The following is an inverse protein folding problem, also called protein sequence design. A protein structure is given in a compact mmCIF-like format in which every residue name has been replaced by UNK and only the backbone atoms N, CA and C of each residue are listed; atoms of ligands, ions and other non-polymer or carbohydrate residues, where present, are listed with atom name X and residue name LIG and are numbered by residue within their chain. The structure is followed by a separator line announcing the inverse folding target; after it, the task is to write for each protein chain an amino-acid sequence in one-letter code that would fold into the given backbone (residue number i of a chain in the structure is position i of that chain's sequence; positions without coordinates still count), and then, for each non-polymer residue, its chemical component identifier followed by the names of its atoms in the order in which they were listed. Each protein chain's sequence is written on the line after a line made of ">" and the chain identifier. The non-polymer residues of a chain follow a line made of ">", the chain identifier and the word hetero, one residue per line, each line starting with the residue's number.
data_IF_701911138718
#
_entry.id   IF_701911138718
#
_cell.length_a   1.000
_cell.length_b   1.000
_cell.length_c   1.000
_cell.angle_alpha   90.00
_cell.angle_beta   90.00
_cell.angle_gamma   90.00
#
_symmetry.space_group_name_H-M   'P 1'
#
loop_
_entity.id
_entity.type
_entity.pdbx_description
1 polymer ?
#
# COMPACT_ATOMS: atom_id res chain seq x y z
N UNK A 1 28.96 -63.85 7.16
CA UNK A 1 27.57 -63.33 6.51
C UNK A 1 27.68 -61.76 6.79
N UNK A 2 28.31 -60.48 6.87
CA UNK A 2 27.61 -59.24 7.61
C UNK A 2 26.53 -58.53 6.60
N UNK A 3 25.25 -58.45 6.79
CA UNK A 3 24.47 -57.69 5.92
C UNK A 3 24.59 -56.21 5.88
N UNK A 4 24.93 -55.46 4.87
CA UNK A 4 24.99 -53.90 5.38
C UNK A 4 23.79 -53.45 5.03
N UNK A 5 23.00 -52.72 5.89
CA UNK A 5 22.00 -51.73 5.78
C UNK A 5 22.09 -50.65 5.26
N UNK A 6 21.61 -50.41 3.87
CA UNK A 6 21.87 -48.93 2.83
C UNK A 6 20.39 -48.27 3.70
N UNK A 7 20.80 -47.25 4.53
CA UNK A 7 20.24 -46.20 4.59
C UNK A 7 19.79 -45.68 3.40
N UNK A 8 18.81 -45.58 2.01
CA UNK A 8 18.41 -44.36 1.80
C UNK A 8 18.19 -43.31 2.13
N UNK A 9 18.51 -42.19 2.13
CA UNK A 9 18.35 -41.14 2.36
C UNK A 9 17.36 -40.70 2.00
N UNK A 10 15.91 -39.97 2.01
CA UNK A 10 15.02 -39.55 1.15
C UNK A 10 15.28 -38.05 0.84
N UNK A 11 16.15 -37.16 -0.13
CA UNK A 11 16.21 -36.47 -0.68
C UNK A 11 14.37 -35.85 -0.72
N UNK A 12 14.12 -35.22 0.82
CA UNK A 12 12.99 -34.24 0.12
C UNK A 12 13.67 -32.96 -0.77
N UNK A 13 12.88 -32.97 -2.26
CA UNK A 13 12.63 -32.18 -2.93
C UNK A 13 11.74 -30.89 -2.55
N UNK A 14 12.72 -29.60 -2.42
CA UNK A 14 12.10 -28.56 -2.31
C UNK A 14 11.28 -28.64 -3.08
N UNK A 15 10.57 -27.51 -3.19
CA UNK A 15 9.36 -27.47 -4.21
C UNK A 15 10.03 -26.54 -4.82
N UNK A 16 10.27 -26.39 -6.46
CA UNK A 16 10.89 -25.34 -7.41
C UNK A 16 10.01 -24.12 -6.92
N UNK A 17 11.00 -23.15 -6.74
CA UNK A 17 10.66 -21.61 -6.71
C UNK A 17 9.83 -21.31 -8.16
N UNK A 18 8.43 -20.63 -7.90
CA UNK A 18 7.76 -20.44 -8.69
C UNK A 18 8.41 -19.30 -8.98
N UNK A 19 9.07 -18.71 -10.51
CA UNK A 19 9.66 -17.37 -11.14
C UNK A 19 8.10 -16.81 -11.46
N UNK A 20 7.94 -15.54 -11.01
CA UNK A 20 7.48 -14.39 -11.72
C UNK A 20 8.05 -13.80 -13.33
N UNK A 21 7.37 -13.51 -14.29
CA UNK A 21 7.90 -12.55 -15.26
C UNK A 21 7.22 -11.08 -15.78
N UNK A 22 7.80 -10.18 -15.35
CA UNK A 22 6.65 -8.88 -15.76
C UNK A 22 6.84 -8.45 -17.35
N UNK A 23 5.80 -8.07 -18.02
CA UNK A 23 6.03 -6.87 -19.27
C UNK A 23 6.87 -6.11 -18.90
N UNK A 24 7.68 -5.56 -20.16
CA UNK A 24 8.17 -4.36 -20.26
C UNK A 24 7.00 -3.13 -20.59
N UNK A 25 7.28 -2.40 -19.38
CA UNK A 25 6.42 -1.14 -19.01
C UNK A 25 7.36 0.18 -18.97
N UNK A 26 8.49 0.24 -19.28
CA UNK A 26 9.38 0.97 -19.67
C UNK A 26 10.13 1.04 -21.23
N UNK A 27 10.30 0.39 -21.59
CA UNK A 27 10.91 0.48 -22.73
C UNK A 27 9.82 0.77 -24.14
N UNK A 28 8.60 0.07 -24.37
CA UNK A 28 7.53 0.93 -25.25
C UNK A 28 7.71 1.81 -25.11
N UNK A 29 7.81 2.67 -24.06
CA UNK A 29 7.58 3.92 -23.66
C UNK A 29 8.14 4.69 -24.82
N UNK A 30 7.78 5.84 -25.85
CA UNK A 30 8.43 6.24 -26.97
C UNK A 30 9.34 7.90 -25.71
N UNK A 31 9.05 8.17 -24.93
CA UNK A 31 9.42 9.28 -23.95
C UNK A 31 10.71 9.15 -23.15
N UNK A 32 11.45 10.03 -22.93
CA UNK A 32 12.17 9.48 -22.07
C UNK A 32 12.01 10.25 -20.78
N UNK A 33 12.43 9.32 -19.93
CA UNK A 33 12.09 9.65 -18.32
C UNK A 33 12.59 11.09 -17.74
N UNK A 34 12.04 11.73 -17.50
CA UNK A 34 12.53 13.15 -17.12
C UNK A 34 12.48 13.36 -15.29
N UNK A 35 13.19 13.91 -14.96
CA UNK A 35 13.18 15.09 -13.56
C UNK A 35 13.52 15.84 -13.07
N UNK A 36 12.67 16.51 -12.10
CA UNK A 36 12.92 17.47 -11.59
C UNK A 36 13.89 17.81 -11.00
N UNK A 37 14.72 19.36 -10.92
CA UNK A 37 16.33 19.23 -10.27
C UNK A 37 16.06 19.75 -9.01
N UNK A 38 15.31 20.09 -8.42
CA UNK A 38 15.08 20.15 -6.90
C UNK A 38 14.65 18.78 -6.33
N UNK A 39 14.41 17.11 -7.34
CA UNK A 39 13.49 16.12 -6.54
C UNK A 39 14.52 15.85 -5.08
N UNK A 40 15.78 15.98 -4.80
CA UNK A 40 16.35 15.35 -3.73
C UNK A 40 16.09 16.62 -2.75
N UNK A 41 15.97 17.31 -2.68
CA UNK A 41 16.08 18.77 -1.68
C UNK A 41 14.43 18.90 -1.01
N UNK A 42 13.90 18.83 -2.10
CA UNK A 42 12.18 18.83 -1.98
C UNK A 42 11.85 17.88 -1.64
N UNK A 43 11.88 16.31 -2.04
CA UNK A 43 11.60 14.93 -1.32
C UNK A 43 11.75 15.03 0.09
N UNK A 44 13.02 15.54 0.77
CA UNK A 44 13.94 15.59 1.87
C UNK A 44 12.80 16.23 2.84
N UNK A 45 12.34 17.65 2.19
CA UNK A 45 11.69 19.06 3.05
C UNK A 45 10.23 17.75 3.18
N UNK A 46 9.46 17.53 2.19
CA UNK A 46 8.50 16.72 2.07
C UNK A 46 8.27 15.71 3.26
N UNK A 47 9.03 14.85 3.32
CA UNK A 47 9.15 13.73 4.31
C UNK A 47 9.46 14.08 5.42
N UNK A 48 9.95 15.39 6.05
CA UNK A 48 10.49 15.73 7.35
C UNK A 48 8.96 16.63 7.76
N UNK A 49 8.42 17.45 6.54
CA UNK A 49 7.40 17.88 6.78
C UNK A 49 6.09 17.06 7.32
N UNK A 50 5.90 16.11 6.55
CA UNK A 50 5.08 14.63 6.92
C UNK A 50 4.91 13.82 8.38
N UNK A 51 6.55 13.91 8.05
CA UNK A 51 6.92 13.21 10.00
C UNK A 51 6.86 13.65 11.31
N UNK A 52 6.79 15.12 10.71
CA UNK A 52 6.31 16.13 11.93
C UNK A 52 5.17 16.12 12.43
N UNK A 53 4.31 15.72 11.48
CA UNK A 53 2.51 16.08 12.02
C UNK A 53 1.96 14.77 11.71
N UNK A 54 2.36 13.81 11.32
CA UNK A 54 1.75 12.58 11.28
C UNK A 54 2.07 11.57 12.76
N UNK A 55 3.00 11.64 13.02
CA UNK A 55 2.96 10.29 14.19
C UNK A 55 3.19 9.60 13.98
N UNK A 56 3.98 8.91 13.25
CA UNK A 56 4.33 7.21 13.06
C UNK A 56 4.85 7.20 14.15
N UNK A 57 4.51 5.47 13.91
CA UNK A 57 5.33 4.83 14.75
C UNK A 57 6.57 4.43 14.12
N UNK A 58 7.53 3.55 14.79
CA UNK A 58 9.17 3.41 13.95
C UNK A 58 8.83 2.48 13.05
N UNK A 59 7.81 1.79 12.79
CA UNK A 59 7.97 0.74 11.85
C UNK A 59 6.87 1.57 10.08
N UNK A 60 5.94 2.70 10.61
CA UNK A 60 5.11 3.41 10.07
C UNK A 60 6.34 3.86 9.30
N UNK A 61 7.55 5.06 9.82
CA UNK A 61 7.96 5.78 9.77
C UNK A 61 9.00 5.29 8.58
N UNK A 62 9.60 4.20 8.95
CA UNK A 62 10.52 3.02 8.09
C UNK A 62 9.89 2.87 6.70
N UNK A 63 8.65 2.46 6.86
CA UNK A 63 8.26 2.44 5.55
C UNK A 63 7.51 3.28 4.48
N UNK A 64 7.21 4.62 5.38
CA UNK A 64 7.14 5.90 4.78
C UNK A 64 8.33 5.90 3.90
N UNK A 65 9.37 5.98 4.76
CA UNK A 65 10.83 6.47 4.26
C UNK A 65 11.66 5.73 3.01
N UNK A 66 10.94 4.50 3.15
CA UNK A 66 11.77 3.32 2.45
C UNK A 66 10.18 3.85 0.80
N UNK A 67 8.97 4.13 0.63
CA UNK A 67 8.26 4.48 -0.53
C UNK A 67 9.14 5.42 -1.81
N UNK A 68 9.79 6.03 -1.57
CA UNK A 68 10.49 7.69 -1.87
C UNK A 68 9.10 8.17 -3.00
N UNK A 69 8.44 8.42 -2.58
CA UNK A 69 7.35 9.03 -2.96
C UNK A 69 7.64 10.67 -3.79
N UNK A 70 8.65 11.33 -3.40
CA UNK A 70 9.00 12.53 -3.46
C UNK A 70 10.21 12.17 -4.67
N UNK A 71 10.35 11.65 -5.28
CA UNK A 71 10.67 11.02 -5.97
C UNK A 71 9.44 10.83 -7.55
N UNK A 72 9.23 10.15 -6.83
CA UNK A 72 7.82 10.00 -7.69
C UNK A 72 7.03 11.35 -8.60
N UNK A 73 6.98 12.26 -7.20
CA UNK A 73 6.80 13.40 -7.27
C UNK A 73 7.43 13.99 -8.69
N UNK A 74 9.12 14.25 -8.10
CA UNK A 74 9.55 15.00 -9.09
C UNK A 74 9.68 14.20 -10.40
N UNK A 75 9.53 13.13 -10.80
CA UNK A 75 9.43 12.29 -12.30
C UNK A 75 8.04 12.99 -12.99
N UNK A 76 7.02 13.26 -12.12
CA UNK A 76 5.57 13.54 -12.83
C UNK A 76 5.11 15.09 -13.04
N UNK A 77 5.91 15.69 -11.64
CA UNK A 77 5.86 17.28 -12.14
C UNK A 77 7.58 17.93 -12.34
N UNK A 78 7.57 18.45 -13.13
CA UNK A 78 9.14 18.66 -14.18
C UNK A 78 9.32 20.01 -14.13
N UNK A 79 8.58 20.39 -14.81
CA UNK A 79 8.61 21.62 -15.26
C UNK A 79 7.92 22.93 -14.73
N UNK A 80 8.47 23.40 -13.15
CA UNK A 80 7.78 24.47 -12.39
C UNK A 80 9.12 25.03 -11.20
N UNK A 81 8.19 26.06 -10.71
CA UNK A 81 8.92 26.56 -9.83
C UNK A 81 9.05 25.68 -8.49
N UNK A 82 9.99 26.46 -7.52
CA UNK A 82 10.11 25.33 -6.07
C UNK A 82 9.00 25.16 -5.39
N UNK A 83 8.29 25.96 -5.26
CA UNK A 83 6.74 26.61 -4.54
C UNK A 83 6.31 25.46 -5.21
N UNK A 84 5.91 25.21 -6.30
CA UNK A 84 4.70 24.23 -6.93
C UNK A 84 5.31 22.75 -6.49
N UNK A 85 6.74 22.51 -6.82
CA UNK A 85 7.16 21.27 -6.54
C UNK A 85 7.42 20.61 -5.02
N UNK A 86 7.22 21.80 -4.07
CA UNK A 86 7.06 21.75 -2.86
C UNK A 86 5.72 20.90 -2.10
N UNK A 87 4.77 21.60 -3.15
CA UNK A 87 3.32 21.35 -3.01
C UNK A 87 3.18 19.98 -3.33
N UNK A 88 3.21 19.73 -4.79
CA UNK A 88 3.45 18.76 -5.31
C UNK A 88 4.18 17.21 -4.55
N UNK A 89 5.24 17.74 -3.91
CA UNK A 89 5.86 16.35 -3.09
C UNK A 89 4.77 15.92 -1.91
N UNK A 90 4.41 17.43 -1.39
CA UNK A 90 3.76 17.26 0.03
C UNK A 90 2.34 16.63 -0.54
N UNK A 91 1.31 16.49 -1.61
CA UNK A 91 0.71 15.88 -1.52
C UNK A 91 0.56 14.72 -2.42
N UNK A 92 2.01 14.23 -2.96
CA UNK A 92 1.92 12.67 -3.45
C UNK A 92 2.18 11.70 -2.15
N UNK A 93 3.50 12.34 -1.25
CA UNK A 93 3.65 11.61 -0.02
C UNK A 93 2.03 11.80 0.84
N UNK A 94 1.51 12.74 1.01
CA UNK A 94 0.00 12.52 1.50
C UNK A 94 -0.85 11.81 1.09
N UNK A 95 -1.05 11.59 -0.22
CA UNK A 95 -1.82 10.63 -0.92
C UNK A 95 -1.30 9.32 -0.72
N UNK A 96 -0.37 8.73 -0.52
CA UNK A 96 0.44 7.33 -0.03
C UNK A 96 0.12 7.30 1.08
N UNK A 97 0.01 8.36 2.43
CA UNK A 97 -0.24 8.02 3.83
C UNK A 97 -2.06 7.64 3.96
N UNK A 98 -2.70 9.01 3.03
CA UNK A 98 -3.77 8.24 2.84
C UNK A 98 -4.74 6.93 2.59
N UNK A 99 -3.73 6.54 1.21
CA UNK A 99 -4.13 5.01 1.30
C UNK A 99 -3.99 3.56 2.01
N UNK A 100 -2.41 4.21 2.95
CA UNK A 100 -2.20 3.19 4.13
C UNK A 100 -2.98 3.74 5.16
N UNK A 101 -3.62 4.61 5.58
CA UNK A 101 -4.40 5.04 6.37
C UNK A 101 -5.78 4.16 6.26
N UNK A 102 -6.36 4.16 4.64
CA UNK A 102 -7.63 4.26 4.54
C UNK A 102 -7.36 2.64 4.43
N UNK A 103 -6.61 1.45 4.44
CA UNK A 103 -6.58 0.07 4.35
C UNK A 103 -6.19 -0.32 5.94
N UNK A 104 -5.79 0.74 6.95
CA UNK A 104 -6.39 0.60 8.46
C UNK A 104 -7.73 0.40 8.54
N UNK A 105 -8.37 1.49 8.25
CA UNK A 105 -9.84 2.07 8.74
C UNK A 105 -11.04 0.72 8.38
N UNK A 106 -11.87 0.79 8.87
CA UNK A 106 -13.03 0.48 8.99
C UNK A 106 -13.71 1.63 7.53
N UNK A 107 -15.00 0.97 7.03
CA UNK A 107 -15.97 2.06 6.41
C UNK A 107 -16.04 3.47 6.98
N UNK A 108 -16.11 3.84 8.12
CA UNK A 108 -16.66 4.59 9.27
C UNK A 108 -15.39 5.51 9.47
N UNK A 109 -14.14 5.08 9.48
CA UNK A 109 -12.75 5.37 9.75
C UNK A 109 -12.08 6.29 8.40
N UNK A 110 -12.73 5.18 7.20
CA UNK A 110 -12.52 6.09 6.15
C UNK A 110 -13.52 7.35 6.04
N UNK A 111 -14.31 7.33 6.54
CA UNK A 111 -15.36 8.22 5.85
C UNK A 111 -15.17 9.72 6.99
N UNK A 112 -14.57 9.23 8.21
CA UNK A 112 -13.62 10.51 9.08
C UNK A 112 -12.70 10.96 8.23
N UNK A 113 -12.47 9.91 7.91
CA UNK A 113 -10.69 10.58 7.55
C UNK A 113 -11.42 11.66 5.64
N UNK A 114 -12.05 11.09 4.95
CA UNK A 114 -12.43 12.13 4.20
C UNK A 114 -13.12 13.42 4.63
N UNK A 115 -14.17 12.86 5.19
CA UNK A 115 -14.67 14.66 5.89
C UNK A 115 -13.85 15.41 6.76
N UNK A 116 -12.67 14.96 6.54
CA UNK A 116 -11.49 15.79 7.66
C UNK A 116 -10.76 16.31 6.76
N UNK A 117 -10.73 15.65 5.34
CA UNK A 117 -9.79 16.63 4.19
C UNK A 117 -10.63 17.10 3.63
N UNK A 118 -11.87 16.74 2.61
CA UNK A 118 -13.18 17.83 2.42
C UNK A 118 -13.49 18.52 2.71
N UNK A 119 -13.78 18.68 4.35
CA UNK A 119 -14.03 19.60 5.06
C UNK A 119 -12.79 21.04 5.03
N UNK A 120 -11.25 20.67 5.33
CA UNK A 120 -10.58 21.57 4.82
C UNK A 120 -10.34 22.56 3.63
N UNK A 121 -10.74 21.30 2.56
CA UNK A 121 -10.56 21.96 1.78
C UNK A 121 -11.61 22.95 0.71
N UNK A 122 -13.07 23.13 1.16
CA UNK A 122 -14.43 23.73 1.34
C UNK A 122 -14.12 24.51 2.19
N UNK A 123 -13.75 24.72 3.37
CA UNK A 123 -13.72 25.85 4.44
C UNK A 123 -12.50 26.17 4.90
N UNK A 124 -11.50 26.19 4.44
CA UNK A 124 -10.22 26.52 4.53
C UNK A 124 -10.20 27.33 5.91
N UNK A 125 -10.82 28.39 5.95
CA UNK A 125 -10.51 29.46 7.12
C UNK A 125 -11.56 29.38 8.30
N UNK A 126 -13.31 28.86 8.28
CA UNK A 126 -13.92 28.38 8.96
C UNK A 126 -13.81 26.45 10.00
N UNK A 127 -13.26 25.71 8.82
CA UNK A 127 -13.57 24.39 9.66
C UNK A 127 -12.09 24.44 9.94
N UNK A 128 -12.14 24.23 11.79
CA UNK A 128 -10.76 23.76 12.23
C UNK A 128 -11.13 22.49 12.93
N UNK A 129 -9.73 21.65 12.94
CA UNK A 129 -9.92 20.22 13.25
C UNK A 129 -8.10 20.02 13.61
N UNK A 130 -7.94 19.42 14.32
CA UNK A 130 -6.29 19.04 15.11
C UNK A 130 -6.33 17.36 14.38
N UNK A 131 -7.39 16.94 13.55
CA UNK A 131 -7.06 15.69 13.01
C UNK A 131 -5.32 15.24 12.05
N UNK A 132 -4.56 14.94 12.07
CA UNK A 132 -3.58 14.78 10.97
C UNK A 132 -3.96 14.61 9.85
N UNK A 133 -4.65 14.96 9.72
CA UNK A 133 -5.82 14.81 7.70
C UNK A 133 -5.95 15.85 7.35
N UNK A 134 -6.01 16.45 8.64
CA UNK A 134 -6.74 18.58 8.00
C UNK A 134 -5.63 19.07 8.80
N UNK A 135 -4.34 18.91 9.37
CA UNK A 135 -3.48 19.76 9.12
C UNK A 135 -2.60 19.46 8.43
N UNK A 136 -2.29 18.28 7.67
CA UNK A 136 -1.56 18.07 6.28
C UNK A 136 -2.24 18.54 5.13
N UNK A 137 -3.34 18.39 5.14
CA UNK A 137 -4.49 19.25 4.11
C UNK A 137 -3.93 20.28 3.94
N UNK A 138 -4.39 21.28 5.50
CA UNK A 138 -4.44 22.58 5.26
C UNK A 138 -2.93 23.45 5.11
N UNK A 139 -2.35 22.30 5.56
CA UNK A 139 -0.77 22.45 5.54
C UNK A 139 0.09 23.26 3.55
N UNK A 140 -0.36 22.03 3.50
CA UNK A 140 -0.27 22.29 1.63
C UNK A 140 -1.56 23.07 1.05
N UNK A 141 -2.57 22.63 1.31
CA UNK A 141 -3.79 23.55 0.26
C UNK A 141 -3.42 25.32 0.31
N UNK A 142 -3.36 25.72 2.03
CA UNK A 142 -3.06 26.99 2.19
C UNK A 142 -1.92 27.35 1.17
N UNK A 143 -0.86 26.90 0.70
CA UNK A 143 0.23 27.40 -0.36
C UNK A 143 -0.36 27.07 -1.58
N UNK A 144 -0.89 25.87 -2.02
CA UNK A 144 -1.47 25.99 -3.27
C UNK A 144 -2.56 26.84 -3.67
N UNK A 145 -3.57 27.08 -3.13
CA UNK A 145 -4.13 28.30 -3.52
C UNK A 145 -4.10 29.71 -3.87
N UNK A 146 -2.72 30.19 -3.40
CA UNK A 146 -2.00 30.95 -3.87
C UNK A 146 -1.71 31.54 -5.31
N UNK A 147 -1.69 30.22 -6.14
CA UNK A 147 -0.82 30.35 -7.48
C UNK A 147 -1.49 29.70 -8.16
N UNK A 148 -2.71 28.31 -7.55
CA UNK A 148 -3.44 27.94 -8.47
C UNK A 148 -4.37 28.77 -9.26
N UNK A 149 -4.91 27.96 -10.42
CA UNK A 149 -6.13 28.74 -10.65
C UNK A 149 -7.56 28.08 -10.17
N UNK A 150 -8.60 28.78 -10.16
CA UNK A 150 -10.08 28.75 -9.59
C UNK A 150 -10.42 27.17 -9.81
N UNK A 151 -10.35 26.81 -11.28
CA UNK A 151 -10.53 25.30 -12.07
C UNK A 151 -9.60 24.32 -11.90
N UNK A 152 -8.39 24.57 -12.02
CA UNK A 152 -7.88 23.49 -11.33
C UNK A 152 -7.74 23.50 -10.03
N UNK A 153 -8.14 24.68 -8.75
CA UNK A 153 -8.92 23.86 -7.42
C UNK A 153 -9.73 23.34 -6.92
N UNK A 154 -10.95 23.71 -8.35
CA UNK A 154 -12.03 22.66 -8.22
C UNK A 154 -11.73 21.06 -8.48
N UNK A 155 -11.06 21.11 -9.44
CA UNK A 155 -10.56 19.69 -10.18
C UNK A 155 -10.28 18.94 -8.85
N UNK A 156 -9.33 19.84 -8.53
CA UNK A 156 -8.09 18.78 -7.12
C UNK A 156 -9.59 18.76 -6.48
N UNK A 157 -10.31 19.00 -5.44
CA UNK A 157 -11.43 19.21 -4.73
C UNK A 157 -12.58 18.00 -5.56
N UNK A 158 -13.02 17.74 -6.71
CA UNK A 158 -13.88 16.77 -7.29
C UNK A 158 -13.30 15.37 -7.47
N UNK A 159 -11.90 15.45 -7.62
CA UNK A 159 -10.91 13.95 -7.69
C UNK A 159 -11.22 13.65 -6.47
N UNK A 160 -10.32 14.18 -5.38
CA UNK A 160 -10.22 13.67 -4.15
C UNK A 160 -11.70 13.26 -3.52
N UNK A 161 -13.08 14.03 -4.16
CA UNK A 161 -14.44 13.47 -3.36
C UNK A 161 -14.22 12.26 -3.94
N UNK A 162 -14.37 12.28 -5.26
CA UNK A 162 -14.53 10.78 -5.75
C UNK A 162 -14.05 9.94 -5.18
N UNK A 163 -12.37 10.50 -5.50
CA UNK A 163 -11.41 9.15 -4.61
C UNK A 163 -12.04 8.79 -3.16
N UNK A 164 -12.33 9.50 -2.54
CA UNK A 164 -12.77 9.13 -1.22
C UNK A 164 -14.24 7.86 -0.99
N UNK A 165 -14.84 8.36 -2.43
CA UNK A 165 -16.62 7.40 -2.46
C UNK A 165 -15.88 6.27 -2.94
N UNK A 166 -14.87 6.18 -3.75
CA UNK A 166 -14.54 4.94 -4.34
C UNK A 166 -13.72 4.35 -3.19
N UNK A 167 -12.94 4.24 -2.59
CA UNK A 167 -11.76 4.06 -1.29
C UNK A 167 -13.07 2.81 -0.51
N UNK A 168 -14.02 3.98 -0.17
CA UNK A 168 -15.18 3.67 0.67
C UNK A 168 -15.99 2.31 0.30
N UNK A 169 -16.24 2.15 -1.56
CA UNK A 169 -16.68 1.11 -2.25
C UNK A 169 -15.90 0.17 -2.09
N UNK A 170 -14.33 0.19 -2.21
CA UNK A 170 -13.22 -0.75 -2.41
C UNK A 170 -13.56 -1.23 -0.41
N UNK A 171 -13.55 -0.69 -0.05
CA UNK A 171 -13.56 -0.66 1.45
C UNK A 171 -14.55 -1.95 2.02
N UNK A 172 -15.79 -1.77 1.67
CA UNK A 172 -17.01 -2.58 1.40
C UNK A 172 -16.96 -3.64 0.93
N UNK A 173 -16.85 -3.95 -0.51
CA UNK A 173 -16.31 -5.08 -1.31
C UNK A 173 -16.02 -5.90 -1.28
N UNK A 174 -13.85 -5.68 -0.26
CA UNK A 174 -13.06 -6.23 0.37
C UNK A 174 -14.24 -6.73 1.57
N UNK A 175 -15.01 -6.35 2.44
CA UNK A 175 -15.83 -7.08 3.33
C UNK A 175 -16.29 -8.49 3.10
N UNK A 176 -16.90 -8.55 1.63
CA UNK A 176 -17.68 -9.62 0.81
C UNK A 176 -17.33 -10.45 0.07
N UNK A 177 -15.42 -10.58 0.14
CA UNK A 177 -14.73 -11.06 -0.52
C UNK A 177 -14.90 -11.39 -1.86
N UNK A 178 -15.54 -10.44 -2.71
CA UNK A 178 -16.25 -10.95 -4.33
C UNK A 178 -14.79 -10.00 -5.34
N UNK A 179 -14.32 -10.70 -6.16
CA UNK A 179 -13.63 -10.46 -7.35
C UNK A 179 -14.26 -9.45 -8.62
N UNK A 180 -14.48 -8.59 -8.55
CA UNK A 180 -15.29 -7.61 -9.52
C UNK A 180 -15.13 -8.43 -10.99
N UNK A 181 -15.95 -8.00 -12.05
CA UNK A 181 -15.57 -8.35 -13.45
C UNK A 181 -14.55 -7.18 -14.14
N UNK A 182 -14.19 -7.63 -15.03
CA UNK A 182 -13.06 -6.86 -15.60
C UNK A 182 -13.03 -5.27 -16.15
N UNK A 183 -14.71 -5.06 -16.25
CA UNK A 183 -15.47 -4.05 -16.59
C UNK A 183 -15.63 -3.04 -15.39
N UNK A 184 -16.29 -3.62 -14.47
CA UNK A 184 -16.03 -2.91 -13.25
C UNK A 184 -14.87 -2.89 -12.43
N UNK A 185 -13.98 -3.46 -12.40
CA UNK A 185 -12.61 -3.58 -12.04
C UNK A 185 -12.01 -2.29 -12.96
N UNK A 186 -12.05 -2.37 -13.77
CA UNK A 186 -11.73 -0.82 -14.85
C UNK A 186 -11.93 0.02 -14.00
N UNK A 187 -13.13 0.49 -14.03
CA UNK A 187 -14.26 1.33 -13.70
C UNK A 187 -13.63 2.07 -12.32
N UNK A 188 -14.08 0.71 -11.40
CA UNK A 188 -13.90 1.43 -10.05
C UNK A 188 -12.17 1.91 -9.82
N UNK A 189 -10.81 1.14 -10.39
CA UNK A 189 -9.58 1.74 -10.31
C UNK A 189 -9.25 2.51 -10.96
N UNK A 190 -9.85 3.31 -11.74
CA UNK A 190 -9.51 4.58 -12.09
C UNK A 190 -9.84 5.71 -11.01
N UNK A 191 -10.54 5.25 -10.32
CA UNK A 191 -11.73 6.09 -9.11
C UNK A 191 -10.06 5.88 -7.59
N UNK A 192 -9.92 4.68 -7.66
CA UNK A 192 -9.47 4.21 -6.44
C UNK A 192 -7.77 4.36 -6.60
N UNK A 193 -7.36 4.40 -8.16
CA UNK A 193 -6.62 4.80 -8.06
C UNK A 193 -5.09 5.90 -7.30
N UNK A 194 -6.17 7.08 -7.64
CA UNK A 194 -5.67 8.20 -6.66
C UNK A 194 -4.49 9.00 -8.23
N UNK A 195 -4.64 8.58 -9.14
CA UNK A 195 -4.22 9.20 -10.47
C UNK A 195 -5.03 10.59 -10.87
N UNK A 196 -6.46 10.60 -10.98
CA UNK A 196 -6.87 11.75 -11.19
C UNK A 196 -7.03 12.49 -10.35
N UNK A 197 -6.81 12.75 -9.06
CA UNK A 197 -6.08 13.45 -8.28
C UNK A 197 -4.74 13.77 -8.59
N UNK A 198 -3.59 13.08 -8.72
CA UNK A 198 -2.51 13.72 -9.01
C UNK A 198 -2.25 14.18 -10.40
N UNK A 199 -3.54 14.23 -11.48
CA UNK A 199 -3.64 14.78 -12.61
C UNK A 199 -4.16 16.19 -12.55
N UNK A 200 -4.40 16.44 -11.33
CA UNK A 200 -4.74 18.07 -11.03
C UNK A 200 -3.60 18.81 -10.74
N UNK A 201 -2.72 17.83 -10.15
CA UNK A 201 -1.71 18.64 -10.23
C UNK A 201 -0.59 19.07 -11.28
N UNK A 202 -1.11 18.19 -12.49
CA UNK A 202 0.02 18.68 -13.65
C UNK A 202 -0.58 20.34 -13.97
N UNK A 203 -1.59 20.71 -14.16
CA UNK A 203 -2.25 21.70 -14.10
C UNK A 203 -1.70 22.99 -13.48
N UNK A 204 -1.68 23.01 -12.21
CA UNK A 204 -0.99 23.11 -10.98
C UNK A 204 0.55 23.35 -10.87
N UNK A 205 1.39 22.03 -11.28
CA UNK A 205 2.84 22.26 -11.56
C UNK A 205 3.12 23.64 -12.81
N UNK A 206 2.15 22.75 -14.01
CA UNK A 206 2.17 23.63 -15.10
C UNK A 206 1.96 25.22 -15.27
N UNK A 207 1.37 25.67 -14.28
CA UNK A 207 0.61 27.16 -14.07
C UNK A 207 -0.24 27.50 -14.80
N UNK A 208 -1.05 26.22 -15.54
CA UNK A 208 -2.18 26.23 -16.52
C UNK A 208 -3.50 25.89 -15.41
N UNK A 209 -4.63 26.59 -16.09
CA UNK A 209 -5.97 26.48 -15.60
C UNK A 209 -7.01 26.31 -16.81
N UNK A 210 -6.67 25.37 -17.03
CA UNK A 210 -7.76 24.77 -18.40
C UNK A 210 -9.07 25.34 -17.88
N UNK A 211 -10.03 25.80 -19.59
CA UNK A 211 -11.54 25.69 -19.27
C UNK A 211 -12.16 24.78 -19.29
N UNK A 212 -13.15 24.45 -18.67
CA UNK A 212 -13.92 23.37 -18.38
C UNK A 212 -13.97 22.90 -19.68
N UNK A 213 -14.80 23.12 -20.91
CA UNK A 213 -14.88 22.76 -22.06
C UNK A 213 -13.69 21.85 -22.65
N UNK A 214 -12.51 22.13 -22.53
CA UNK A 214 -11.06 21.46 -22.91
C UNK A 214 -11.09 20.34 -22.13
N UNK A 215 -11.10 21.11 -20.41
CA UNK A 215 -10.83 19.31 -19.62
C UNK A 215 -11.90 18.34 -19.90
N UNK A 216 -12.81 19.00 -20.03
CA UNK A 216 -14.51 17.50 -20.35
C UNK A 216 -14.26 17.44 -21.75
N UNK A 217 -12.93 17.80 -22.63
CA UNK A 217 -13.49 17.04 -23.66
C UNK A 217 -13.58 15.58 -24.13
N UNK A 218 -13.78 15.18 -24.56
CA UNK A 218 -14.15 13.81 -24.84
C UNK A 218 -12.79 13.59 -24.84
N UNK A 219 -11.92 13.93 -25.97
CA UNK A 219 -10.35 13.52 -26.14
C UNK A 219 -9.42 13.69 -25.31
N UNK A 220 -9.55 14.78 -24.17
CA UNK A 220 -8.53 14.97 -22.98
C UNK A 220 -9.16 13.82 -21.75
N UNK A 221 -10.59 13.52 -21.89
CA UNK A 221 -10.77 13.08 -20.71
C UNK A 221 -10.42 11.32 -21.35
N UNK A 222 -10.09 10.96 -22.22
CA UNK A 222 -10.26 9.36 -22.98
C UNK A 222 -8.48 9.44 -22.50
N UNK A 223 -7.77 10.56 -23.00
CA UNK A 223 -6.49 10.43 -22.98
C UNK A 223 -5.65 10.17 -21.23
N UNK A 224 -6.38 11.30 -20.11
CA UNK A 224 -6.39 10.88 -18.99
C UNK A 224 -6.87 9.60 -18.59
N UNK A 225 -7.75 8.86 -19.13
CA UNK A 225 -8.65 7.46 -18.44
C UNK A 225 -7.46 6.40 -19.02
N UNK A 226 -6.76 6.71 -20.15
CA UNK A 226 -5.92 5.47 -20.76
C UNK A 226 -4.77 6.10 -19.94
N UNK A 227 -3.99 7.53 -19.66
CA UNK A 227 -2.69 7.54 -18.80
C UNK A 227 -3.39 6.41 -16.82
N UNK A 228 -4.07 6.79 -16.69
CA UNK A 228 -4.94 6.36 -15.25
C UNK A 228 -4.49 4.58 -15.63
N UNK A 229 -5.10 3.89 -16.83
CA UNK A 229 -5.19 2.62 -16.71
C UNK A 229 -3.58 2.26 -16.89
N UNK A 230 -2.85 2.60 -17.77
CA UNK A 230 -1.47 2.29 -17.79
C UNK A 230 -0.58 2.33 -16.46
N UNK A 231 -1.05 3.76 -15.63
CA UNK A 231 -0.12 3.77 -14.66
C UNK A 231 -0.41 2.52 -13.20
N UNK A 232 -1.78 2.36 -12.97
CA UNK A 232 -2.61 1.83 -12.33
C UNK A 232 -2.27 -0.10 -12.83
N UNK A 233 -2.39 -0.39 -13.90
CA UNK A 233 -2.08 -1.80 -14.64
C UNK A 233 -0.85 -2.05 -14.16
N UNK A 234 0.14 -1.33 -14.63
CA UNK A 234 1.38 -1.41 -14.29
C UNK A 234 1.94 -1.50 -12.82
N UNK A 235 0.88 -0.61 -12.62
CA UNK A 235 1.08 -0.99 -10.79
C UNK A 235 1.19 -2.31 -10.24
N UNK A 236 -0.26 -2.46 -10.78
CA UNK A 236 -0.83 -3.85 -10.17
C UNK A 236 -0.10 -5.03 -10.55
N UNK A 237 0.21 -4.71 -11.62
CA UNK A 237 1.03 -6.21 -11.85
C UNK A 237 2.63 -6.02 -11.01
N UNK A 238 3.47 -4.96 -10.87
CA UNK A 238 4.15 -4.93 -10.45
C UNK A 238 4.38 -4.74 -8.62
N UNK A 239 3.40 -4.85 -8.44
CA UNK A 239 2.42 -5.10 -6.90
C UNK A 239 2.41 -6.59 -6.35
N UNK A 240 1.99 -7.01 -7.66
CA UNK A 240 0.95 -8.28 -7.48
C UNK A 240 1.84 -9.12 -6.46
N UNK A 241 2.92 -9.14 -6.55
CA UNK A 241 3.61 -10.36 -5.47
C UNK A 241 3.58 -9.83 -4.59
N UNK A 242 3.88 -9.15 -3.96
CA UNK A 242 3.43 -8.16 -2.45
C UNK A 242 1.96 -8.17 -2.04
N UNK A 243 0.88 -8.24 -2.97
CA UNK A 243 -0.22 -7.96 -2.31
C UNK A 243 -0.79 -9.06 -2.33
N UNK A 244 -0.32 -10.27 -3.46
CA UNK A 244 -1.23 -11.53 -3.46
C UNK A 244 -0.47 -12.14 -1.93
N UNK A 245 0.63 -11.64 -1.37
CA UNK A 245 0.98 -12.10 -0.14
C UNK A 245 0.22 -12.02 0.97
N UNK A 246 0.11 -10.89 0.86
CA UNK A 246 -0.87 -10.48 2.03
C UNK A 246 -2.42 -10.79 1.85
N UNK A 247 -3.03 -11.47 0.92
CA UNK A 247 -3.61 -12.10 0.27
C UNK A 247 -4.92 -11.24 -0.31
N UNK A 248 -4.38 -9.90 -0.43
CA UNK A 248 -5.37 -8.76 -1.24
C UNK A 248 -5.80 -9.33 -2.77
N UNK A 249 -6.99 -8.93 -3.13
CA UNK A 249 -7.38 -9.53 -4.81
C UNK A 249 -7.89 -8.54 -5.50
N UNK A 250 -8.12 -7.24 -4.96
CA UNK A 250 -8.25 -6.34 -5.76
C UNK A 250 -7.07 -5.98 -6.78
N UNK A 251 -6.66 -6.49 -7.85
CA UNK A 251 -5.43 -6.13 -8.58
C UNK A 251 -6.06 -6.88 -9.98
N UNK A 252 -5.46 -6.03 -11.41
CA UNK A 252 -6.07 -6.37 -12.15
C UNK A 252 -5.50 -8.10 -12.35
N UNK A 253 -4.47 -8.67 -12.12
CA UNK A 253 -4.11 -9.77 -12.24
C UNK A 253 -4.56 -10.95 -11.34
N UNK A 254 -5.49 -10.87 -10.43
CA UNK A 254 -6.30 -11.56 -9.84
C UNK A 254 -7.89 -11.58 -10.36
N UNK A 255 -8.37 -10.28 -10.76
CA UNK A 255 -9.36 -10.53 -12.13
C UNK A 255 -9.30 -10.86 -13.60
N UNK A 256 -8.22 -11.18 -14.18
CA UNK A 256 -7.98 -11.88 -15.25
C UNK A 256 -8.07 -13.06 -15.18
N UNK A 257 -7.11 -13.25 -13.87
CA UNK A 257 -7.57 -15.59 -13.42
C UNK A 257 -8.71 -15.73 -13.27
N UNK A 258 -9.49 -14.91 -12.47
CA UNK A 258 -10.96 -15.07 -12.58
C UNK A 258 -11.34 -14.82 -14.07
N UNK A 259 -11.50 -14.04 -14.68
CA UNK A 259 -12.36 -13.71 -15.87
C UNK A 259 -12.01 -14.92 -17.23
N UNK A 260 -10.83 -15.07 -16.76
CA UNK A 260 -10.23 -16.29 -18.39
C UNK A 260 -9.50 -17.30 -18.22
N UNK A 261 -9.86 -17.49 -16.61
CA UNK A 261 -9.33 -19.14 -15.95
C UNK A 261 -7.60 -19.17 -16.41
N UNK A 262 -7.07 -18.28 -16.28
CA UNK A 262 -5.65 -18.55 -16.73
C UNK A 262 -4.95 -18.08 -15.44
N UNK A 263 -3.51 -19.08 -15.44
CA UNK A 263 -2.57 -18.88 -14.12
C UNK A 263 -2.07 -17.93 -14.28
N UNK A 264 -1.34 -17.75 -13.10
CA UNK A 264 -0.89 -16.06 -12.16
C UNK A 264 -0.18 -15.79 -13.77
N UNK A 265 0.73 -16.64 -14.18
CA UNK A 265 2.10 -15.88 -15.25
C UNK A 265 1.01 -15.93 -16.54
N UNK A 266 0.00 -16.43 -17.07
CA UNK A 266 -1.28 -16.40 -17.91
C UNK A 266 -1.71 -14.58 -17.76
N UNK A 267 -2.18 -14.36 -16.02
CA UNK A 267 -2.69 -13.14 -16.08
C UNK A 267 -1.60 -11.73 -16.45
N UNK A 268 -0.67 -12.15 -15.92
CA UNK A 268 0.78 -11.18 -16.20
C UNK A 268 0.60 -10.86 -17.35
N UNK A 269 0.80 -11.91 -18.51
CA UNK A 269 0.74 -11.92 -20.13
C UNK A 269 -0.03 -10.92 -20.50
N UNK A 270 -1.31 -11.36 -19.67
CA UNK A 270 -2.34 -10.24 -20.91
C UNK A 270 -2.72 -9.61 -20.08
N UNK A 271 -2.67 -9.09 -19.21
CA UNK A 271 -2.39 -7.33 -18.54
C UNK A 271 -1.48 -6.50 -18.99
N UNK A 272 -0.10 -7.21 -19.49
CA UNK A 272 1.13 -6.66 -20.28
C UNK A 272 0.78 -6.72 -21.77
N UNK A 273 -0.21 -7.20 -22.52
CA UNK A 273 -0.76 -7.09 -23.91
C UNK A 273 -2.18 -5.81 -23.55
N UNK A 274 -3.08 -6.18 -22.58
CA UNK A 274 -3.37 -4.76 -22.12
C UNK A 274 -3.20 -3.61 -22.15
N UNK A 275 -2.12 -3.55 -21.50
CA UNK A 275 -1.02 -2.54 -21.44
C UNK A 275 -0.47 -1.85 -22.17
N UNK A 276 0.09 -2.70 -23.39
CA UNK A 276 0.45 -2.29 -24.58
C UNK A 276 -0.52 -1.72 -25.75
N UNK A 277 -1.67 -2.38 -26.08
CA UNK A 277 -3.09 -2.10 -26.72
C UNK A 277 -3.29 -0.59 -26.36
N UNK A 278 -3.69 -0.39 -24.71
CA UNK A 278 -3.84 1.06 -24.20
C UNK A 278 -2.47 2.24 -24.44
N UNK A 279 -1.23 1.40 -24.43
CA UNK A 279 -0.69 2.67 -24.70
C UNK A 279 -0.74 3.27 -26.42
N UNK A 280 -0.64 2.23 -27.17
CA UNK A 280 -1.25 2.32 -29.17
C UNK A 280 -2.16 3.42 -28.89
N UNK A 281 -3.14 3.27 -28.53
CA UNK A 281 -4.57 4.20 -28.32
C UNK A 281 -4.23 5.15 -27.47
N UNK A 282 -3.53 5.27 -26.44
CA UNK A 282 -3.47 6.66 -26.16
C UNK A 282 -2.47 7.54 -27.19
N UNK A 283 -1.42 6.89 -28.13
CA UNK A 283 -0.63 7.57 -28.98
C UNK A 283 -1.69 7.91 -30.18
N UNK A 284 -2.72 7.02 -30.28
CA UNK A 284 -3.25 7.85 -31.69
C UNK A 284 -4.38 8.81 -30.69
N UNK A 285 -4.83 8.11 -29.79
CA UNK A 285 -5.40 9.22 -29.62
C UNK A 285 -5.09 11.13 -29.31
N UNK A 286 -4.22 10.59 -29.01
CA UNK A 286 -3.13 12.08 -29.11
C UNK A 286 -3.07 12.89 -30.40
N UNK A 287 -2.77 12.38 -31.90
CA UNK A 287 -2.85 12.62 -32.56
C UNK A 287 -4.09 13.27 -33.07
N UNK A 288 -5.50 13.18 -32.41
CA UNK A 288 -6.62 13.60 -32.67
C UNK A 288 -7.04 14.87 -32.22
N UNK A 289 -6.21 15.44 -30.63
CA UNK A 289 -6.21 16.54 -30.27
C UNK A 289 -7.35 17.88 -31.19
N UNK A 290 -8.17 18.54 -30.97
CA UNK A 290 -8.79 19.22 -31.55
C UNK A 290 -7.80 20.60 -31.29
N UNK A 291 -7.77 21.52 -31.88
CA UNK A 291 -6.95 22.83 -31.72
C UNK A 291 -8.52 24.17 -30.73
N UNK A 292 -8.26 24.91 -29.95
CA UNK A 292 -8.85 25.73 -29.43
C UNK A 292 -8.14 27.00 -29.53
N UNK A 293 -7.17 26.99 -30.80
CA UNK A 293 -6.31 28.29 -30.23
C UNK A 293 -5.04 28.14 -29.69
N UNK A 294 -4.11 29.06 -30.35
CA UNK A 294 -3.01 29.11 -29.60
C UNK A 294 -2.32 28.77 -28.38
N UNK A 295 -2.92 30.17 -27.32
CA UNK A 295 -2.84 30.11 -26.05
C UNK A 295 -3.43 28.77 -25.31
N UNK A 296 -4.42 28.31 -25.47
CA UNK A 296 -5.38 27.07 -24.64
C UNK A 296 -4.19 25.71 -25.24
N UNK A 297 -4.25 25.78 -26.58
CA UNK A 297 -3.44 24.84 -27.24
C UNK A 297 -1.53 24.21 -26.90
N UNK A 298 -1.07 25.47 -26.52
CA UNK A 298 -0.15 25.63 -25.73
C UNK A 298 -0.60 24.64 -23.72
N UNK A 299 -1.51 25.27 -23.43
CA UNK A 299 -1.70 24.64 -22.04
C UNK A 299 -2.28 23.41 -21.99
N UNK A 300 -2.93 22.89 -23.18
CA UNK A 300 -3.29 21.43 -23.66
C UNK A 300 -1.79 20.71 -24.17
N UNK A 301 -1.26 21.20 -24.41
CA UNK A 301 0.34 20.36 -24.94
C UNK A 301 1.39 20.55 -23.26
N UNK A 302 0.87 20.92 -22.32
CA UNK A 302 1.39 20.78 -21.13
C UNK A 302 1.13 19.59 -20.63
N UNK A 303 -0.17 19.47 -20.57
CA UNK A 303 -1.19 18.81 -19.47
C UNK A 303 -1.05 17.50 -20.29
N UNK A 304 -1.04 17.37 -21.54
CA UNK A 304 -0.31 16.06 -21.92
C UNK A 304 1.00 15.58 -21.94
N UNK A 305 1.80 16.46 -22.14
CA UNK A 305 3.41 16.23 -21.54
C UNK A 305 2.96 15.39 -20.19
N UNK A 306 2.53 16.42 -19.04
CA UNK A 306 2.10 15.52 -17.61
C UNK A 306 1.92 14.52 -17.74
N UNK A 307 0.39 13.79 -18.46
CA UNK A 307 0.12 12.25 -18.68
C UNK A 307 1.30 11.69 -19.22
N UNK A 308 2.22 12.15 -20.73
CA UNK A 308 3.63 10.97 -21.22
C UNK A 308 4.45 10.82 -19.50
N UNK A 309 4.92 12.11 -19.15
CA UNK A 309 5.98 11.84 -17.65
C UNK A 309 4.82 10.92 -16.57
N UNK A 310 3.66 11.09 -16.07
CA UNK A 310 3.25 10.33 -15.58
C UNK A 310 3.27 8.66 -16.21
N UNK A 311 3.23 8.54 -17.07
CA UNK A 311 3.14 6.76 -17.54
C UNK A 311 4.59 6.40 -17.62
N UNK A 312 5.88 7.38 -17.65
CA UNK A 312 7.16 6.79 -17.65
C UNK A 312 7.70 6.65 -16.46
N UNK A 313 7.34 7.93 -15.29
CA UNK A 313 7.32 8.11 -14.03
C UNK A 313 7.08 7.07 -13.34
N UNK A 314 5.61 6.43 -13.19
CA UNK A 314 5.17 5.32 -12.15
C UNK A 314 6.12 3.87 -12.69
N UNK A 315 6.43 3.85 -14.05
CA UNK A 315 6.82 2.64 -14.32
C UNK A 315 8.09 1.92 -13.78
N UNK A 316 8.91 3.80 -14.28
CA UNK A 316 10.75 3.52 -13.29
C UNK A 316 10.35 3.36 -11.65
N UNK A 317 9.70 4.29 -11.42
CA UNK A 317 9.63 4.67 -9.90
C UNK A 317 9.03 3.51 -9.15
N UNK A 318 8.30 2.52 -10.28
CA UNK A 318 7.86 0.97 -9.32
C UNK A 318 9.17 0.12 -8.86
N UNK A 319 10.22 0.54 -9.42
CA UNK A 319 11.79 -0.26 -9.19
C UNK A 319 12.43 0.42 -8.23
N UNK A 320 12.52 1.30 -8.65
CA UNK A 320 13.57 2.38 -7.23
C UNK A 320 12.43 2.14 -5.71
N UNK A 321 11.39 2.32 -5.63
CA UNK A 321 10.35 2.08 -4.46
C UNK A 321 10.92 0.96 -4.01
N UNK A 322 11.20 0.98 -2.51
CA UNK A 322 11.28 -0.32 -1.81
C UNK A 322 9.75 -1.18 -1.15
N UNK A 323 8.97 -0.48 -1.82
CA UNK A 323 7.87 -0.81 -1.39
C UNK A 323 7.10 -2.41 -2.23
N UNK A 324 7.23 -2.54 -3.45
CA UNK A 324 7.08 -3.89 -4.06
C UNK A 324 8.49 -4.89 -3.92
N UNK A 325 9.70 -4.55 -4.43
CA UNK A 325 10.92 -5.38 -4.23
C UNK A 325 11.85 -4.78 -3.37
N UNK A 326 11.58 -4.53 -2.26
CA UNK A 326 12.34 -3.86 -1.37
C UNK A 326 13.76 -3.08 -1.81
N UNK A 327 14.94 -4.12 -1.55
CA UNK A 327 16.83 -3.35 -2.02
C UNK A 327 16.85 -4.14 -3.63
N UNK A 328 15.91 -4.81 -4.09
CA UNK A 328 16.36 -5.58 -5.07
C UNK A 328 15.30 -5.42 -6.73
N UNK A 329 15.38 -4.41 -6.28
CA UNK A 329 14.06 -3.50 -7.49
C UNK A 329 14.91 -3.03 -8.42
N UNK A 330 16.18 -2.55 -8.41
CA UNK A 330 17.46 -2.83 -9.61
C UNK A 330 17.63 -4.03 -10.50
N UNK A 331 17.39 -5.34 -9.45
CA UNK A 331 17.53 -5.92 -10.16
C UNK A 331 16.54 -6.83 -11.10
N UNK A 332 15.15 -6.82 -10.07
CA UNK A 332 14.48 -6.90 -10.80
C UNK A 332 13.79 -6.29 -12.49
N UNK A 333 14.41 -4.60 -12.18
CA UNK A 333 14.22 -3.84 -13.33
C UNK A 333 15.18 -4.98 -14.73
N UNK A 334 16.38 -5.38 -13.92
CA UNK A 334 17.12 -5.79 -15.13
C UNK A 334 16.74 -6.71 -15.29
N UNK A 335 15.82 -8.31 -14.81
CA UNK A 335 16.00 -9.40 -15.33
C UNK A 335 14.66 -9.60 -15.69
N UNK A 336 13.38 -8.66 -15.01
CA UNK A 336 12.03 -8.73 -15.20
C UNK A 336 11.27 -9.93 -14.52
N UNK A 337 12.37 -10.70 -13.44
CA UNK A 337 11.80 -11.71 -12.48
C UNK A 337 11.63 -11.53 -11.25
N UNK A 338 10.96 -12.17 -10.62
CA UNK A 338 10.85 -12.03 -8.71
C UNK A 338 10.09 -13.51 -8.55
N UNK A 339 10.79 -14.04 -7.45
CA UNK A 339 10.12 -15.30 -6.86
C UNK A 339 8.75 -15.09 -6.11
N UNK A 340 8.33 -15.84 -6.27
CA UNK A 340 6.93 -15.59 -5.94
C UNK A 340 6.72 -15.82 -4.42
N UNK A 341 6.27 -14.89 -3.69
CA UNK A 341 6.04 -14.93 -2.35
C UNK A 341 4.55 -15.97 -1.80
N UNK A 342 5.47 -16.43 -0.89
CA UNK A 342 4.63 -17.13 0.27
C UNK A 342 3.29 -16.44 0.47
N UNK A 343 1.93 -17.27 0.71
CA UNK A 343 0.87 -16.44 1.39
C UNK A 343 1.21 -15.93 2.82
N UNK A 344 1.55 -14.78 3.39
CA UNK A 344 1.89 -14.70 4.68
C UNK A 344 0.16 -15.44 5.66
N UNK A 345 0.80 -15.90 6.54
CA UNK A 345 0.13 -16.19 7.19
C UNK A 345 -1.06 -15.38 8.42
N UNK A 346 -2.40 -15.08 8.31
CA UNK A 346 -3.13 -13.61 9.00
C UNK A 346 -2.58 -14.44 10.38
N UNK A 347 -2.14 -14.04 11.53
CA UNK A 347 -2.05 -14.58 13.20
C UNK A 347 -3.88 -14.43 13.18
N UNK A 348 -4.23 -15.74 13.27
CA UNK A 348 -5.49 -15.81 13.65
C UNK A 348 -5.17 -15.90 15.28
N UNK A 349 -5.82 -14.46 15.55
CA UNK A 349 -6.09 -14.33 17.33
C UNK A 349 -7.90 -15.02 17.39
N UNK A 350 -7.78 -16.14 17.26
CA UNK A 350 -8.83 -16.90 18.02
C UNK A 350 -9.08 -16.42 19.46
N UNK A 351 -10.29 -15.34 19.02
CA UNK A 351 -10.49 -15.27 21.16
C UNK A 351 -11.43 -16.18 21.51
N UNK A 352 -10.49 -16.73 22.00
CA UNK A 352 -10.94 -17.60 23.20
C UNK A 352 -11.10 -16.61 24.48
N UNK A 353 -12.21 -17.40 24.73
CA UNK A 353 -12.57 -17.04 25.89
C UNK A 353 -11.83 -17.02 27.16
N UNK A 354 -11.43 -16.13 27.91
CA UNK A 354 -11.03 -15.08 28.92
C UNK A 354 -10.03 -16.51 29.90
N UNK A 355 -10.68 -17.83 29.89
CA UNK A 355 -10.23 -18.46 31.08
C UNK A 355 -8.77 -19.94 30.31
N UNK A 356 -8.80 -19.75 28.72
CA UNK A 356 -8.33 -20.72 28.18
C UNK A 356 -6.88 -19.82 28.07
N UNK A 357 -6.70 -18.53 27.90
CA UNK A 357 -4.63 -17.87 27.61
C UNK A 357 -3.87 -17.60 28.60
N UNK A 358 -4.72 -17.61 30.07
CA UNK A 358 -3.83 -17.82 31.20
C UNK A 358 -3.39 -19.02 31.29
N UNK A 359 -3.85 -20.23 30.55
CA UNK A 359 -3.19 -21.46 31.00
C UNK A 359 -2.10 -21.83 30.00
N UNK A 360 -2.21 -21.26 28.54
CA UNK A 360 -1.19 -21.86 27.62
C UNK A 360 -0.08 -21.01 27.59
N UNK A 361 -0.24 -19.53 27.94
CA UNK A 361 0.81 -18.64 28.02
C UNK A 361 2.12 -18.77 29.19
N UNK A 362 1.27 -18.89 30.28
CA UNK A 362 1.99 -19.58 30.90
C UNK A 362 2.98 -20.79 31.21
N UNK A 363 2.38 -21.76 30.47
CA UNK A 363 2.81 -22.62 30.35
C UNK A 363 4.47 -23.00 29.16
N UNK A 364 4.31 -22.08 28.24
CA UNK A 364 5.54 -22.07 27.35
C UNK A 364 6.54 -20.98 28.02
N UNK A 365 6.57 -19.80 28.70
CA UNK A 365 7.16 -18.99 29.49
C UNK A 365 7.81 -19.36 30.48
N UNK A 366 6.89 -20.39 31.50
CA UNK A 366 7.54 -21.13 32.04
C UNK A 366 8.59 -22.27 32.12
N UNK A 367 8.00 -23.53 30.55
CA UNK A 367 8.95 -24.38 30.37
C UNK A 367 10.69 -24.31 30.30
N UNK A 368 10.66 -23.19 28.90
CA UNK A 368 11.68 -22.82 28.68
C UNK A 368 13.16 -21.69 29.73
N UNK A 369 11.95 -21.36 30.98
CA UNK A 369 12.95 -21.02 32.03
C UNK A 369 13.36 -22.21 33.07
N UNK A 370 12.24 -23.27 33.13
CA UNK A 370 12.71 -24.32 33.96
C UNK A 370 13.76 -25.22 33.13
N UNK A 371 13.42 -25.56 31.14
CA UNK A 371 14.84 -25.92 31.25
C UNK A 371 15.68 -25.18 31.56
N UNK A 372 16.10 -23.99 31.13
CA UNK A 372 17.15 -23.41 31.50
C UNK A 372 17.95 -23.19 33.24
N UNK A 373 17.17 -23.65 34.06
CA UNK A 373 17.27 -23.86 35.40
C UNK A 373 17.74 -25.04 35.68
N UNK A 374 17.05 -25.86 34.95
CA UNK A 374 17.39 -27.44 35.00
C UNK A 374 18.90 -27.94 34.30
N UNK A 375 19.37 -27.18 33.44
CA UNK A 375 20.67 -26.97 33.11
C UNK A 375 21.21 -26.50 33.62
N UNK A 376 21.48 -25.47 34.47
CA UNK A 376 22.24 -24.57 35.16
C UNK A 376 22.37 -24.82 36.42
N UNK A 377 21.40 -25.83 37.43
CA UNK A 377 20.96 -26.16 39.00
C UNK A 377 20.94 -27.17 39.22
N UNK A 378 20.12 -28.03 38.20
CA UNK A 378 19.90 -29.31 38.55
C UNK A 378 18.36 -29.14 39.37
N UNK A 379 17.46 -30.85 39.19
CA UNK A 379 16.25 -30.70 40.04
C UNK A 379 15.57 -30.08 41.20
N UNK A 380 16.91 -30.06 42.32
CA UNK A 380 16.16 -29.84 43.96
C UNK A 380 15.37 -28.28 43.77
N UNK A 381 15.38 -27.53 42.49
CA UNK A 381 15.14 -26.45 42.47
C UNK A 381 13.30 -26.36 41.77
N UNK A 382 13.00 -27.18 41.18
CA UNK A 382 11.70 -26.79 40.66
C UNK A 382 10.40 -26.93 41.51
N UNK A 383 10.45 -27.17 43.16
CA UNK A 383 9.56 -27.21 43.88
C UNK A 383 9.42 -25.96 44.30
N UNK A 384 10.80 -25.06 44.82
CA UNK A 384 10.69 -23.48 44.83
C UNK A 384 10.23 -22.90 43.79
N UNK A 385 10.27 -22.93 42.63
CA UNK A 385 10.64 -22.23 41.87
C UNK A 385 9.03 -21.94 41.18
N UNK A 386 8.32 -23.69 41.12
CA UNK A 386 6.48 -23.81 41.17
C UNK A 386 5.90 -22.79 41.98
N UNK A 387 6.55 -23.37 43.53
CA UNK A 387 5.64 -22.54 44.54
C UNK A 387 5.91 -20.84 44.61
N UNK A 388 7.06 -20.31 43.99
CA UNK A 388 6.78 -18.89 43.74
C UNK A 388 5.71 -18.20 42.53
N UNK A 389 5.91 -19.35 41.15
CA UNK A 389 4.87 -18.64 40.24
C UNK A 389 3.69 -18.77 41.18
N UNK A 390 3.31 -19.68 41.97
CA UNK A 390 1.51 -19.86 42.12
C UNK A 390 1.68 -19.21 43.16
N UNK A 391 2.22 -18.03 44.16
CA UNK A 391 1.97 -17.34 45.09
C UNK A 391 1.84 -16.48 43.84
N UNK A 392 2.57 -15.88 42.93
CA UNK A 392 2.26 -14.52 42.12
C UNK A 392 1.05 -14.17 41.34
N UNK A 393 0.58 -15.76 41.03
CA UNK A 393 -0.65 -15.79 40.63
C UNK A 393 -2.13 -15.57 41.44
N UNK A 394 -1.64 -15.66 42.47
CA UNK A 394 -2.97 -16.04 43.50
C UNK A 394 -3.81 -17.32 43.75
N UNK A 395 -3.30 -18.07 43.59
CA UNK A 395 -3.16 -19.67 43.98
C UNK A 395 -3.15 -20.24 45.12
N UNK A 396 -3.74 -20.96 46.08
CA UNK A 396 -3.18 -21.26 47.45
C UNK A 396 -3.23 -23.25 46.89
N UNK A 397 -2.45 -23.82 47.38
CA UNK A 397 -1.78 -25.26 47.36
C UNK A 397 -2.38 -26.38 48.82
N UNK A 398 -2.99 -26.96 48.68
CA UNK A 398 -2.96 -27.83 49.88
C UNK A 398 -2.84 -29.28 49.36
N UNK A 399 -1.98 -29.91 50.41
CA UNK A 399 -1.17 -31.27 50.52
C UNK A 399 -1.59 -32.03 51.50
N UNK A 400 -2.11 -33.66 50.51
CA UNK A 400 -2.33 -34.56 51.40
C UNK A 400 -1.01 -35.45 50.93
N UNK A 401 -0.54 -36.19 51.99
CA UNK A 401 0.22 -37.17 51.77
C UNK A 401 -0.61 -38.25 51.99
N UNK A 402 -0.64 -39.10 51.27
CA UNK A 402 -1.22 -40.89 51.00
C UNK A 402 -0.03 -41.31 51.38
N UNK A 403 -0.24 -42.63 51.74
CA UNK A 403 1.63 -43.18 51.51
C UNK A 403 1.14 -44.49 50.73
N UNK A 404 1.83 -44.67 49.32
CA UNK A 404 1.79 -45.49 48.64
C UNK A 404 2.37 -45.49 46.98
N UNK A 405 2.24 -44.36 46.92
CA UNK A 405 2.31 -43.77 45.02
C UNK A 405 2.67 -42.30 45.24
N UNK A 406 4.32 -42.11 44.42
CA UNK A 406 4.18 -40.72 44.23
C UNK A 406 3.22 -39.95 43.23
N UNK A 407 2.16 -39.51 43.51
CA UNK A 407 1.22 -38.90 42.80
C UNK A 407 0.75 -37.52 43.66
N UNK A 408 1.30 -36.43 43.06
CA UNK A 408 1.10 -35.45 43.34
C UNK A 408 -0.09 -34.62 42.34
N UNK A 409 -1.16 -34.67 43.43
CA UNK A 409 -2.28 -34.30 42.60
C UNK A 409 -2.89 -32.75 42.55
N UNK A 410 -2.79 -31.86 41.82
CA UNK A 410 -2.92 -30.62 41.96
C UNK A 410 -4.40 -30.06 40.97
N UNK A 411 -4.94 -29.87 42.22
CA UNK A 411 -6.44 -28.84 41.94
C UNK A 411 -6.49 -27.30 42.07
N UNK A 412 -6.61 -26.80 40.88
CA UNK A 412 -6.76 -25.52 40.70
C UNK A 412 -8.76 -25.06 40.99
N UNK A 413 -9.00 -24.40 41.93
CA UNK A 413 -10.27 -24.16 41.66
C UNK A 413 -10.09 -22.23 41.50
N UNK A 414 -11.34 -22.18 40.66
CA UNK A 414 -11.44 -20.57 40.47
C UNK A 414 -11.96 -20.03 42.09
N UNK A 415 -11.62 -18.71 42.46
CA UNK A 415 -12.18 -18.42 43.47
C UNK A 415 -13.69 -17.79 43.62
N UNK A 416 -14.87 -18.46 44.01
CA UNK A 416 -15.78 -18.13 44.06
C UNK A 416 -16.20 -16.65 45.26
N UNK A 417 -16.55 -16.02 44.02
CA UNK A 417 -16.84 -14.36 44.67
C UNK A 417 -17.89 -15.21 46.04
N UNK A 418 -17.44 -14.10 47.10
CA UNK A 418 -17.67 -13.77 48.27
C UNK A 418 -17.15 -12.12 48.88
#
# INVERSE_FOLDING_TARGET
>A
MSKAHTRKSSMVAHPSKVILRFPDFVAPVPYPLRVHRLTKSVSRESEEWLLSMAEFSPKQRSKFLSLNAGLLSGMCYIDCGYEEARVCADFMNFLFTLDDWSDEFDTTGTRGLAECVMNTLYHPSTYLSNAKASKLTKSFWDRMIKTAGPRCQQRLMSTLDTYFQAIMQQASDRGHKNIPDLDEYITLRRDTSGCKTGFAFIEYAGGIDLPDEVADHPIISALADTTNDLVSWANDVLSYNAEQARGDTHNLVCVLMQAYGVDRQGAINLAGELWKQTLDYFMATKETVPSWGPEIDRQVAIYIKGFEDWIIANAEWSFETERYFGKDGHLVRKTRQVELLPLRRKATFVHLSDDSLMLITIQFVLFDLAVEIMASRGPRWLPKLFALILWRSGGYITIHEDAGENTVSFAVMPRALV
#
